data_IF_228714746518
#
_entry.id   IF_228714746518
#
_cell.length_a   1.000
_cell.length_b   1.000
_cell.length_c   1.000
_cell.angle_alpha   90.00
_cell.angle_beta   90.00
_cell.angle_gamma   90.00
#
_symmetry.space_group_name_H-M   'P 1'
#
loop_
_entity.id
_entity.type
_entity.pdbx_description
1 polymer ?
#
# COMPACT_ATOMS: atom_id res chain seq x y z
N UNK A 1 -23.29 19.07 23.43
CA UNK A 1 -22.73 17.59 23.25
C UNK A 1 -22.54 17.40 21.52
N UNK A 2 -21.50 16.88 21.44
CA UNK A 2 -20.90 16.09 20.09
C UNK A 2 -21.43 14.95 19.38
N UNK A 3 -22.24 15.10 18.63
CA UNK A 3 -23.11 13.83 18.18
C UNK A 3 -21.61 13.45 17.26
N UNK A 4 -21.37 12.81 17.90
CA UNK A 4 -20.18 11.79 17.13
C UNK A 4 -21.37 11.15 15.94
N UNK A 5 -21.15 11.30 14.75
CA UNK A 5 -21.49 10.45 13.64
C UNK A 5 -22.02 8.66 14.01
N UNK A 6 -22.48 8.54 14.24
CA UNK A 6 -23.04 6.98 14.75
C UNK A 6 -23.20 6.31 13.24
N UNK A 7 -22.66 5.22 13.14
CA UNK A 7 -23.30 4.42 12.25
C UNK A 7 -24.39 4.32 12.02
N UNK A 8 -25.36 5.19 12.85
CA UNK A 8 -26.76 4.54 13.18
C UNK A 8 -27.60 5.43 11.83
N UNK A 9 -26.85 6.30 11.06
CA UNK A 9 -27.37 6.54 9.27
C UNK A 9 -27.37 5.52 8.55
N UNK A 10 -28.41 4.92 8.57
CA UNK A 10 -28.78 3.65 7.75
C UNK A 10 -28.39 4.01 5.54
N UNK A 11 -27.67 5.04 5.54
CA UNK A 11 -27.51 5.41 4.10
C UNK A 11 -26.34 6.36 3.90
N UNK A 12 -25.57 6.60 5.22
CA UNK A 12 -24.30 7.46 4.85
C UNK A 12 -23.12 6.73 4.39
N UNK A 13 -22.35 7.54 3.62
CA UNK A 13 -21.25 6.49 2.97
C UNK A 13 -19.61 6.27 4.58
N UNK A 14 -19.56 4.79 5.02
CA UNK A 14 -18.76 4.67 5.87
C UNK A 14 -17.57 5.44 6.22
N UNK A 15 -17.39 6.46 4.57
CA UNK A 15 -16.24 7.24 4.68
C UNK A 15 -16.44 8.63 5.95
N UNK A 16 -17.33 8.95 6.02
CA UNK A 16 -17.91 10.34 6.99
C UNK A 16 -17.71 9.68 8.56
N UNK A 17 -17.22 9.89 8.29
CA UNK A 17 -16.11 10.05 10.46
C UNK A 17 -17.35 11.17 11.64
N UNK A 18 -17.59 11.86 10.66
CA UNK A 18 -18.25 13.30 11.57
C UNK A 18 -18.83 14.13 10.86
N UNK A 19 -20.51 15.04 11.09
CA UNK A 19 -20.12 16.02 10.35
C UNK A 19 -20.82 17.27 11.90
N UNK A 20 -21.15 18.04 11.65
CA UNK A 20 -21.89 19.09 12.45
C UNK A 20 -21.70 20.03 11.83
N UNK A 21 -22.69 21.71 12.28
CA UNK A 21 -22.57 22.91 11.50
C UNK A 21 -21.26 23.64 10.83
N UNK A 22 -20.00 23.01 11.80
CA UNK A 22 -18.81 24.58 11.35
C UNK A 22 -17.92 22.77 10.30
N UNK A 23 -17.87 21.94 10.75
CA UNK A 23 -17.09 21.04 10.44
C UNK A 23 -17.85 19.30 9.50
N UNK A 24 -16.88 18.81 8.36
CA UNK A 24 -17.46 17.53 8.30
C UNK A 24 -16.08 16.61 7.81
N UNK A 25 -15.59 15.61 8.30
CA UNK A 25 -15.13 14.95 8.55
C UNK A 25 -14.74 13.65 8.41
N UNK A 26 -14.10 13.33 6.80
CA UNK A 26 -13.81 12.09 6.43
C UNK A 26 -12.65 11.45 6.93
N UNK A 27 -13.08 9.56 6.93
CA UNK A 27 -11.69 8.93 6.23
C UNK A 27 -11.47 8.70 5.01
N UNK A 28 -10.13 8.53 4.94
CA UNK A 28 -9.48 8.37 3.31
C UNK A 28 -9.18 7.08 3.17
N UNK A 29 -9.47 5.92 3.65
CA UNK A 29 -9.56 4.62 3.50
C UNK A 29 -10.79 3.82 4.70
N UNK A 30 -11.67 2.83 4.06
CA UNK A 30 -12.70 1.94 4.35
C UNK A 30 -11.52 1.09 5.10
N UNK A 31 -11.97 0.06 6.38
CA UNK A 31 -11.26 -1.09 6.24
C UNK A 31 -11.28 -2.34 5.04
N UNK A 32 -12.27 -2.01 4.87
CA UNK A 32 -12.68 -3.13 3.18
C UNK A 32 -11.17 -2.65 2.48
N UNK A 33 -10.91 -1.84 1.97
CA UNK A 33 -9.50 -1.15 1.25
C UNK A 33 -8.30 -1.50 2.37
N UNK A 34 -8.45 -0.94 2.99
CA UNK A 34 -6.71 -1.58 3.75
C UNK A 34 -6.93 -2.80 3.93
N UNK A 35 -7.68 -4.15 3.85
CA UNK A 35 -7.57 -5.35 3.74
C UNK A 35 -7.22 -5.87 2.97
N UNK A 36 -8.15 -4.95 1.43
CA UNK A 36 -8.15 -5.37 0.07
C UNK A 36 -6.75 -4.76 -0.40
N UNK A 37 -5.83 -4.25 -0.01
CA UNK A 37 -4.17 -3.41 -0.11
C UNK A 37 -3.72 -4.72 0.15
N UNK A 38 -3.70 -4.96 1.35
CA UNK A 38 -2.92 -5.68 2.37
C UNK A 38 -2.90 -6.76 2.13
N UNK A 39 -3.66 -8.05 0.93
CA UNK A 39 -4.01 -8.99 0.56
C UNK A 39 -3.15 -8.79 -0.66
N UNK A 40 -3.48 -7.62 -1.42
CA UNK A 40 -2.62 -7.43 -2.76
C UNK A 40 -1.12 -7.28 -2.72
N UNK A 41 -0.53 -6.48 -1.29
CA UNK A 41 1.05 -6.18 -0.65
C UNK A 41 1.21 -7.66 -0.25
N UNK A 42 0.67 -8.72 0.29
CA UNK A 42 1.07 -9.96 0.51
C UNK A 42 1.75 -10.66 -0.53
N UNK A 43 0.25 -11.11 -1.65
CA UNK A 43 0.28 -11.71 -2.58
C UNK A 43 1.64 -11.77 -3.49
N UNK A 44 1.86 -10.14 -3.81
CA UNK A 44 3.46 -9.80 -4.46
C UNK A 44 4.20 -9.63 -3.83
N UNK A 45 4.61 -9.35 -2.21
CA UNK A 45 5.75 -9.84 -1.29
C UNK A 45 5.80 -11.15 -1.50
N UNK A 46 5.34 -12.49 -1.29
CA UNK A 46 5.25 -13.43 -1.35
C UNK A 46 5.65 -13.62 -3.00
N UNK A 47 4.80 -13.63 -4.32
CA UNK A 47 5.37 -13.87 -5.03
C UNK A 47 7.04 -13.22 -5.85
N UNK A 48 7.26 -11.85 -5.21
CA UNK A 48 8.81 -11.78 -5.78
C UNK A 48 10.01 -12.31 -4.77
N UNK A 49 9.31 -12.26 -3.59
CA UNK A 49 10.59 -13.31 -2.54
C UNK A 49 10.47 -14.52 -3.17
N UNK A 50 9.71 -15.51 -3.47
CA UNK A 50 9.79 -16.63 -4.50
C UNK A 50 10.48 -16.17 -5.43
N UNK A 51 10.43 -15.95 -6.30
CA UNK A 51 11.01 -15.52 -7.66
C UNK A 51 12.67 -15.55 -7.36
N UNK A 52 12.85 -14.22 -6.83
CA UNK A 52 14.29 -14.18 -5.86
C UNK A 52 14.67 -15.69 -5.48
N UNK A 53 13.95 -16.14 -4.49
CA UNK A 53 14.40 -17.35 -3.90
C UNK A 53 14.99 -18.58 -5.51
N UNK A 54 14.35 -18.73 -6.39
CA UNK A 54 14.56 -19.43 -7.66
C UNK A 54 15.43 -18.95 -8.53
N UNK A 55 15.65 -17.76 -8.45
CA UNK A 55 16.99 -16.74 -8.89
C UNK A 55 18.53 -17.60 -8.24
N UNK A 56 18.38 -17.62 -6.95
CA UNK A 56 19.18 -17.61 -6.50
C UNK A 56 19.66 -18.87 -6.37
N UNK A 57 18.67 -20.44 -6.57
CA UNK A 57 19.05 -21.50 -6.75
C UNK A 57 19.45 -21.74 -8.28
N UNK A 58 18.78 -20.96 -9.05
CA UNK A 58 19.30 -21.13 -10.53
C UNK A 58 20.83 -20.90 -10.97
N UNK A 59 21.51 -19.68 -10.23
CA UNK A 59 22.48 -19.21 -10.12
C UNK A 59 23.42 -20.27 -9.44
N UNK A 60 23.00 -20.38 -8.42
CA UNK A 60 24.25 -21.36 -7.75
C UNK A 60 24.31 -22.80 -8.02
N UNK A 61 23.24 -23.34 -8.81
CA UNK A 61 23.49 -24.82 -9.57
C UNK A 61 23.36 -24.76 -10.96
N UNK A 62 23.52 -23.71 -11.56
CA UNK A 62 23.73 -23.81 -13.32
C UNK A 62 25.81 -22.93 -13.17
N UNK A 63 26.29 -23.55 -14.13
CA UNK A 63 27.86 -23.53 -14.62
C UNK A 63 27.54 -21.72 -15.59
N UNK A 64 28.22 -20.84 -15.52
CA UNK A 64 28.01 -19.93 -16.11
C UNK A 64 28.07 -19.71 -17.53
N UNK A 65 27.40 -18.55 -17.76
CA UNK A 65 26.88 -18.89 -19.91
C UNK A 65 28.39 -18.94 -20.73
N UNK A 66 29.18 -19.72 -21.48
CA UNK A 66 29.80 -19.77 -22.29
C UNK A 66 29.50 -18.87 -23.51
N UNK A 67 28.32 -19.12 -24.17
CA UNK A 67 28.24 -18.55 -25.33
C UNK A 67 27.60 -17.34 -25.57
N UNK A 68 27.27 -16.37 -26.05
CA UNK A 68 27.17 -14.57 -26.04
C UNK A 68 25.87 -15.02 -26.09
N UNK A 69 24.93 -15.60 -26.62
CA UNK A 69 23.10 -15.40 -26.61
C UNK A 69 23.00 -15.91 -24.97
N UNK A 70 23.69 -17.09 -24.48
CA UNK A 70 23.14 -17.07 -22.85
C UNK A 70 23.63 -16.26 -22.02
N UNK A 71 24.78 -15.70 -22.37
CA UNK A 71 25.40 -14.04 -21.67
C UNK A 71 24.00 -13.15 -21.67
N UNK A 72 23.58 -13.08 -22.70
CA UNK A 72 22.65 -12.23 -22.95
C UNK A 72 21.04 -12.53 -21.62
N UNK A 73 20.69 -14.05 -22.31
CA UNK A 73 19.72 -14.63 -21.07
C UNK A 73 20.12 -14.00 -19.48
N UNK A 74 21.76 -14.55 -19.43
CA UNK A 74 22.02 -13.92 -18.13
C UNK A 74 21.75 -12.78 -17.23
N UNK A 75 21.83 -11.51 -18.46
CA UNK A 75 22.11 -10.41 -17.97
C UNK A 75 20.69 -9.71 -17.44
N UNK A 76 19.53 -10.27 -18.77
CA UNK A 76 18.29 -10.20 -18.73
C UNK A 76 17.78 -10.67 -17.21
N UNK A 77 17.93 -11.91 -16.96
CA UNK A 77 17.66 -12.61 -15.70
C UNK A 77 18.21 -11.80 -14.36
N UNK A 78 19.95 -10.80 -14.34
CA UNK A 78 20.10 -10.08 -13.19
C UNK A 78 19.22 -9.21 -13.21
N UNK A 79 18.83 -8.28 -14.09
CA UNK A 79 18.24 -6.84 -14.05
C UNK A 79 16.58 -7.26 -13.36
N UNK A 80 16.35 -8.04 -13.98
CA UNK A 80 14.76 -8.45 -13.51
C UNK A 80 14.94 -8.65 -11.88
N UNK A 81 15.79 -9.39 -11.11
CA UNK A 81 15.87 -9.52 -10.01
C UNK A 81 16.33 -8.19 -9.68
N UNK A 82 17.29 -7.33 -9.77
CA UNK A 82 17.29 -5.88 -9.54
C UNK A 82 16.44 -5.19 -9.81
N UNK A 83 15.35 -5.49 -10.65
CA UNK A 83 13.43 -5.14 -10.42
C UNK A 83 12.77 -5.29 -9.61
N UNK A 84 13.31 -6.77 -9.08
CA UNK A 84 12.31 -7.37 -7.88
C UNK A 84 12.60 -6.64 -7.12
N UNK A 85 14.39 -6.76 -6.41
CA UNK A 85 14.41 -5.49 -4.92
C UNK A 85 13.78 -4.45 -4.97
N UNK A 86 13.82 -3.92 -6.32
CA UNK A 86 13.43 -2.29 -6.20
C UNK A 86 11.96 -2.26 -5.81
N UNK A 87 11.55 -3.30 -6.14
CA UNK A 87 9.94 -3.30 -5.98
C UNK A 87 9.52 -3.80 -4.96
N UNK A 88 10.17 -4.69 -4.13
CA UNK A 88 10.04 -4.98 -2.73
C UNK A 88 9.94 -3.72 -1.97
N UNK A 89 11.29 -2.69 -2.45
CA UNK A 89 11.50 -1.74 -1.48
C UNK A 89 10.57 -0.78 -1.66
N UNK A 90 9.52 -0.50 -2.79
CA UNK A 90 8.40 0.37 -2.55
C UNK A 90 7.34 -0.38 -2.25
N UNK A 91 7.08 -1.76 -1.96
CA UNK A 91 5.84 -2.74 -1.54
C UNK A 91 5.68 -2.44 0.37
N UNK A 92 7.71 -2.79 1.26
CA UNK A 92 7.49 -2.53 2.04
C UNK A 92 6.76 -1.39 2.97
N UNK A 93 6.99 0.12 2.67
CA UNK A 93 6.33 1.00 3.21
C UNK A 93 5.42 0.89 3.07
N UNK A 94 4.14 0.33 2.35
CA UNK A 94 2.92 0.34 2.01
C UNK A 94 2.54 -0.95 2.83
N UNK A 95 3.15 -1.39 2.81
CA UNK A 95 2.55 -2.63 3.97
C UNK A 95 2.71 -2.72 5.25
N UNK A 96 3.97 -2.07 5.59
CA UNK A 96 3.76 -1.11 7.12
C UNK A 96 2.22 -0.22 6.95
N UNK A 97 2.12 0.72 6.12
CA UNK A 97 1.42 1.20 6.28
C UNK A 97 -0.16 1.12 6.55
N UNK A 98 0.10 -0.25 5.46
CA UNK A 98 -1.45 -0.79 5.83
C UNK A 98 -1.46 -1.82 7.25
N UNK A 99 -0.49 -2.59 7.30
CA UNK A 99 -0.85 -2.76 8.78
C UNK A 99 -1.05 -2.22 9.59
N UNK A 100 -0.20 -0.73 10.34
CA UNK A 100 0.00 0.10 10.82
C UNK A 100 -0.44 1.16 11.42
N UNK A 101 -0.86 1.90 9.98
CA UNK A 101 -1.72 2.83 10.53
C UNK A 101 -3.21 2.56 10.28
N UNK A 102 -3.91 3.90 11.58
CA UNK A 102 -5.26 3.83 11.87
C UNK A 102 -5.81 4.76 10.81
N UNK A 103 -6.35 3.97 9.20
CA UNK A 103 -7.62 3.89 8.55
C UNK A 103 -7.21 5.25 7.81
N UNK A 104 -6.14 5.92 7.87
CA UNK A 104 -5.95 7.78 7.18
C UNK A 104 -6.41 8.26 8.52
N UNK A 105 -5.85 9.81 7.80
CA UNK A 105 -6.04 11.22 9.15
C UNK A 105 -7.03 11.35 8.07
N UNK A 106 -8.36 12.30 8.64
CA UNK A 106 -9.45 12.86 8.35
C UNK A 106 -9.15 13.77 7.39
N UNK A 107 -9.98 13.99 6.30
CA UNK A 107 -9.89 15.34 6.02
C UNK A 107 -10.92 15.75 6.48
N UNK A 108 -10.41 17.20 6.87
CA UNK A 108 -11.79 18.15 7.56
C UNK A 108 -12.14 19.41 6.43
N UNK A 109 -13.18 19.13 6.37
CA UNK A 109 -13.81 20.17 5.77
C UNK A 109 -14.36 21.31 6.73
N UNK A 110 -14.08 22.52 6.75
CA UNK A 110 -14.77 23.87 6.87
C UNK A 110 -15.99 24.32 6.10
N UNK A 111 -17.18 24.09 6.77
CA UNK A 111 -18.51 24.42 6.00
C UNK A 111 -18.92 25.88 6.24
N UNK A 112 -17.96 27.03 7.17
CA UNK A 112 -18.35 27.94 7.16
C UNK A 112 -17.78 28.97 6.08
N UNK A 113 -16.01 28.51 6.57
CA UNK A 113 -14.51 29.14 5.60
C UNK A 113 -14.52 28.82 4.04
N UNK A 114 -14.96 27.01 4.04
CA UNK A 114 -15.02 26.76 2.91
C UNK A 114 -13.62 25.70 2.41
N UNK A 115 -12.54 26.17 4.01
CA UNK A 115 -11.52 25.73 3.97
C UNK A 115 -11.08 23.84 4.17
N UNK A 116 -10.26 23.48 3.58
CA UNK A 116 -9.94 21.77 3.91
C UNK A 116 -8.71 21.54 4.37
N UNK A 117 -8.60 21.05 5.25
CA UNK A 117 -7.77 20.37 6.01
C UNK A 117 -7.24 18.95 6.29
N UNK A 118 -6.22 18.83 5.59
CA UNK A 118 -5.42 17.50 5.80
C UNK A 118 -4.75 16.81 6.59
N UNK A 119 -4.87 16.57 7.75
CA UNK A 119 -3.92 15.76 8.17
C UNK A 119 -3.01 15.16 8.08
N UNK A 120 -1.50 15.13 7.93
CA UNK A 120 -0.38 14.25 7.28
C UNK A 120 0.08 13.59 8.31
N UNK A 121 -0.11 14.12 10.02
CA UNK A 121 0.60 13.79 11.03
C UNK A 121 -0.04 12.54 12.12
N UNK A 122 -0.22 11.32 11.31
CA UNK A 122 -0.02 9.62 11.91
C UNK A 122 0.96 9.12 11.03
N UNK A 123 2.10 9.24 11.01
CA UNK A 123 2.88 8.11 11.02
C UNK A 123 2.44 7.08 12.52
#
# INVERSE_FOLDING_TARGET
DLEKGGNYLTGADQRLLYANDNYCAFIRKTNSDQIFYLFICFISIFGLSFYIGIYFYFVFTMTPAVNNDEKIMDIVLLLMNITCFFALYLLIPELYQNLFTRRGSPIIFNRKTGKVYINESYF
#
